data_IF_858735117328
#
_entry.id   IF_858735117328
#
_cell.length_a   1.000
_cell.length_b   1.000
_cell.length_c   1.000
_cell.angle_alpha   90.00
_cell.angle_beta   90.00
_cell.angle_gamma   90.00
#
_symmetry.space_group_name_H-M   'P 1'
#
loop_
_entity.id
_entity.type
_entity.pdbx_description
1 polymer ?
#
# COMPACT_ATOMS: atom_id res chain seq x y z
N UNK A 1 -9.39 2.78 2.97
CA UNK A 1 -8.75 4.28 2.21
C UNK A 1 -10.17 5.79 2.29
N UNK A 2 -10.82 5.10 1.98
CA UNK A 2 -12.31 6.59 1.66
C UNK A 2 -12.45 6.89 3.22
N UNK A 3 -13.58 6.43 3.57
CA UNK A 3 -13.73 6.62 5.15
C UNK A 3 -12.98 7.05 5.98
N UNK A 4 -11.54 6.64 5.88
CA UNK A 4 -10.03 7.24 6.87
C UNK A 4 -9.98 8.38 6.38
N UNK A 5 -9.76 8.80 4.76
CA UNK A 5 -9.64 10.31 4.48
C UNK A 5 -10.72 11.11 4.71
N UNK A 6 -11.86 11.18 4.49
CA UNK A 6 -12.98 11.43 5.21
C UNK A 6 -12.68 11.78 6.55
N UNK A 7 -12.61 11.20 7.55
CA UNK A 7 -12.39 11.18 9.17
C UNK A 7 -11.52 11.76 9.74
N UNK A 8 -10.37 11.64 9.01
CA UNK A 8 -9.14 12.44 9.21
C UNK A 8 -8.68 13.89 8.62
N UNK A 9 -9.16 14.26 7.41
CA UNK A 9 -8.89 15.32 6.66
C UNK A 9 -9.85 16.39 5.96
N UNK A 10 -11.38 15.35 6.29
CA UNK A 10 -12.68 16.23 6.22
C UNK A 10 -12.79 16.41 4.45
N UNK A 11 -12.10 15.43 3.74
CA UNK A 11 -12.21 15.20 2.57
C UNK A 11 -12.81 14.18 1.78
N UNK A 12 -13.61 14.32 0.92
CA UNK A 12 -14.53 13.36 0.39
C UNK A 12 -13.70 12.63 -1.08
N UNK A 13 -13.25 11.21 -1.32
CA UNK A 13 -12.48 10.81 -2.23
C UNK A 13 -14.10 10.60 -2.95
N UNK A 14 -14.14 10.75 -4.25
CA UNK A 14 -15.02 10.01 -5.58
C UNK A 14 -14.00 8.78 -6.20
N UNK A 15 -14.43 7.61 -6.18
CA UNK A 15 -13.91 6.44 -6.39
C UNK A 15 -14.03 6.20 -8.13
N UNK A 16 -13.22 6.21 -9.03
CA UNK A 16 -13.39 5.96 -10.16
C UNK A 16 -12.83 4.70 -10.68
N UNK A 17 -13.50 3.66 -11.31
CA UNK A 17 -13.05 2.20 -11.82
C UNK A 17 -12.67 2.39 -12.97
N UNK A 18 -11.13 2.08 -13.00
CA UNK A 18 -10.92 2.50 -14.46
C UNK A 18 -9.68 1.05 -14.69
N UNK A 19 -9.57 0.80 -16.01
CA UNK A 19 -8.56 -0.73 -15.83
C UNK A 19 -7.35 0.51 -16.31
N UNK A 20 -6.66 0.55 -15.65
CA UNK A 20 -5.13 1.22 -15.88
C UNK A 20 -3.96 -0.07 -16.18
N UNK A 21 -3.12 0.31 -16.81
CA UNK A 21 -2.26 -0.34 -17.36
C UNK A 21 -0.93 -0.29 -16.17
N UNK A 22 -0.64 -1.53 -15.38
CA UNK A 22 0.80 -1.19 -15.00
C UNK A 22 1.81 -1.54 -15.59
N UNK A 23 2.92 -0.81 -15.30
CA UNK A 23 4.23 -1.21 -15.46
C UNK A 23 4.53 -2.54 -14.22
N UNK A 24 5.51 -3.37 -14.41
CA UNK A 24 6.38 -4.16 -13.65
C UNK A 24 7.49 -3.44 -13.17
N UNK A 25 7.82 -3.25 -12.04
CA UNK A 25 9.19 -2.78 -11.88
C UNK A 25 9.16 -2.67 -10.00
N UNK A 26 10.34 -3.20 -9.62
CA UNK A 26 10.46 -3.28 -8.10
C UNK A 26 10.12 -1.71 -7.37
N UNK A 27 10.36 -1.18 -8.15
CA UNK A 27 10.46 0.17 -7.49
C UNK A 27 8.84 0.55 -7.52
N UNK A 28 8.00 0.40 -6.21
CA UNK A 28 6.67 1.01 -6.62
C UNK A 28 6.58 2.46 -6.69
N UNK A 29 7.85 3.45 -6.14
CA UNK A 29 7.41 5.19 -6.43
C UNK A 29 7.13 5.33 -7.82
N UNK A 30 8.12 4.43 -9.29
CA UNK A 30 7.36 4.21 -10.49
C UNK A 30 6.65 3.93 -11.02
N UNK A 31 6.12 2.76 -9.99
CA UNK A 31 4.79 2.27 -10.80
C UNK A 31 3.84 3.23 -10.49
N UNK A 32 3.73 4.07 -9.32
CA UNK A 32 2.08 4.77 -8.97
C UNK A 32 2.51 5.89 -9.74
N UNK A 33 3.92 5.98 -10.15
CA UNK A 33 4.21 7.62 -11.16
C UNK A 33 3.20 7.53 -12.57
N UNK A 34 3.49 6.24 -13.39
CA UNK A 34 3.16 5.98 -14.58
C UNK A 34 1.65 5.50 -14.06
N UNK A 35 1.10 4.65 -13.01
CA UNK A 35 -0.01 4.96 -13.02
C UNK A 35 -0.97 5.92 -13.05
N UNK A 36 -0.65 6.84 -12.11
CA UNK A 36 -1.00 8.71 -11.82
C UNK A 36 -0.99 9.09 -13.20
N UNK A 37 0.04 9.35 -14.20
CA UNK A 37 0.02 9.45 -15.60
C UNK A 37 -0.78 9.07 -16.44
N UNK A 38 -0.87 7.58 -16.16
CA UNK A 38 -1.88 6.77 -16.97
C UNK A 38 -3.89 7.11 -16.85
N UNK A 39 -3.87 7.40 -14.72
CA UNK A 39 -5.07 7.63 -14.90
C UNK A 39 -5.20 8.71 -15.15
N UNK A 40 -4.39 9.79 -15.19
CA UNK A 40 -4.89 11.52 -15.79
C UNK A 40 -5.25 11.54 -16.84
N UNK A 41 -4.07 11.01 -17.80
CA UNK A 41 -4.72 10.97 -19.94
C UNK A 41 -5.80 10.40 -19.47
N UNK A 42 -6.30 9.46 -19.29
CA UNK A 42 -7.59 8.85 -19.34
C UNK A 42 -8.85 9.82 -19.00
N UNK A 43 -8.23 10.39 -17.91
CA UNK A 43 -9.44 11.32 -17.35
C UNK A 43 -9.67 12.81 -17.84
N UNK A 44 -8.74 13.04 -17.93
CA UNK A 44 -8.26 14.88 -17.93
C UNK A 44 -8.72 15.35 -16.54
N UNK A 45 -8.64 15.00 -15.51
CA UNK A 45 -8.94 15.34 -14.24
C UNK A 45 -7.92 14.76 -13.04
N UNK A 46 -7.57 15.82 -12.40
CA UNK A 46 -6.60 15.41 -11.14
C UNK A 46 -7.31 14.17 -10.55
N UNK A 47 -6.12 13.33 -10.36
CA UNK A 47 -6.52 11.94 -9.46
C UNK A 47 -4.62 11.75 -8.73
N UNK A 48 -5.69 10.64 -8.08
CA UNK A 48 -4.88 9.93 -6.74
C UNK A 48 -4.63 8.57 -6.97
N UNK A 49 -3.85 7.57 -7.36
CA UNK A 49 -3.99 6.36 -7.53
C UNK A 49 -2.94 5.72 -6.05
N UNK A 50 -3.35 4.63 -5.95
CA UNK A 50 -2.21 3.54 -4.62
C UNK A 50 -1.85 2.61 -5.33
N UNK A 51 -0.81 2.26 -4.80
CA UNK A 51 -0.41 0.69 -4.86
C UNK A 51 0.62 0.49 -3.68
N UNK A 52 0.46 -1.16 -3.19
CA UNK A 52 1.12 -1.31 -1.83
C UNK A 52 1.52 -2.47 -2.61
N UNK A 53 2.68 -2.77 -1.40
CA UNK A 53 3.65 -4.29 -1.06
C UNK A 53 4.05 -4.61 0.03
N UNK A 54 4.33 -5.61 0.16
CA UNK A 54 4.58 -6.52 1.57
C UNK A 54 6.39 -7.00 1.26
N UNK A 55 7.16 -6.43 2.33
CA UNK A 55 8.26 -7.07 1.90
C UNK A 55 9.17 -8.23 3.03
N UNK A 56 9.34 -9.07 3.24
CA UNK A 56 9.25 -9.97 3.77
C UNK A 56 11.55 -9.75 4.23
N UNK A 57 11.77 -10.17 5.20
CA UNK A 57 13.27 -10.04 5.97
C UNK A 57 14.32 -11.46 5.35
N UNK A 58 13.20 -12.16 5.35
CA UNK A 58 13.66 -13.75 5.21
C UNK A 58 13.88 -13.82 3.05
N UNK A 59 12.90 -12.88 2.12
CA UNK A 59 12.95 -13.33 1.25
C UNK A 59 13.46 -11.77 0.87
N UNK A 60 14.05 -11.44 0.85
CA UNK A 60 14.65 -9.43 0.25
C UNK A 60 13.98 -9.22 -1.06
N UNK A 61 13.02 -8.10 -0.87
CA UNK A 61 12.24 -7.55 -1.88
C UNK A 61 10.92 -8.24 -2.28
N UNK A 62 10.95 -9.55 -1.49
CA UNK A 62 9.71 -10.14 -2.19
C UNK A 62 8.28 -10.05 -1.08
N UNK A 63 7.24 -10.10 -1.83
CA UNK A 63 6.70 -10.35 -2.45
C UNK A 63 6.74 -8.64 -3.57
N UNK A 64 6.77 -7.59 -2.87
CA UNK A 64 7.48 -6.01 -2.79
C UNK A 64 5.89 -5.37 -3.59
N UNK A 65 6.73 -5.01 -5.13
CA UNK A 65 5.46 -4.55 -5.82
C UNK A 65 4.47 -5.58 -6.61
N UNK A 66 5.00 -7.02 -6.43
CA UNK A 66 3.94 -7.83 -7.24
C UNK A 66 3.17 -8.68 -6.33
N UNK A 67 2.97 -7.78 -4.87
CA UNK A 67 2.38 -8.26 -3.44
C UNK A 67 1.08 -8.69 -3.73
N UNK A 68 0.37 -7.66 -4.31
CA UNK A 68 -1.59 -8.04 -5.29
C UNK A 68 -1.22 -9.02 -5.91
N UNK A 69 -0.73 -9.74 -6.79
CA UNK A 69 -0.61 -10.77 -7.82
C UNK A 69 -0.41 -11.90 -7.20
N UNK A 70 1.08 -12.38 -6.09
CA UNK A 70 1.07 -12.94 -5.57
C UNK A 70 0.42 -13.62 -4.75
N UNK A 71 -0.70 -12.12 -3.81
CA UNK A 71 -1.74 -12.69 -2.94
C UNK A 71 -2.92 -13.34 -3.59
N UNK A 72 -3.56 -12.81 -4.78
CA UNK A 72 -4.39 -13.25 -5.35
C UNK A 72 -4.61 -14.65 -5.93
N UNK A 73 -3.07 -15.62 -6.01
CA UNK A 73 -2.77 -16.61 -6.55
C UNK A 73 -2.46 -17.23 -5.40
N UNK A 74 -1.91 -16.92 -4.11
CA UNK A 74 -1.32 -18.32 -3.00
C UNK A 74 -1.86 -17.41 -1.61
N UNK A 75 -2.57 -16.59 -1.61
CA UNK A 75 -3.45 -15.97 -0.69
C UNK A 75 -2.36 -15.77 0.74
N UNK A 76 -3.13 -16.69 1.95
CA UNK A 76 -2.36 -17.16 2.91
C UNK A 76 -1.17 -18.22 2.96
N UNK A 77 -1.21 -18.81 1.94
CA UNK A 77 -0.39 -19.64 1.79
C UNK A 77 1.17 -19.08 1.79
N UNK A 78 0.78 -18.02 1.83
CA UNK A 78 2.42 -17.02 1.58
C UNK A 78 3.62 -17.19 2.57
N UNK A 79 2.79 -17.37 3.86
CA UNK A 79 3.07 -17.94 5.59
C UNK A 79 3.84 -19.02 5.05
N UNK A 80 3.75 -20.24 4.19
CA UNK A 80 4.33 -21.26 4.16
C UNK A 80 5.73 -20.88 3.19
N UNK A 81 6.41 -19.74 2.67
CA UNK A 81 7.07 -19.63 2.05
C UNK A 81 8.03 -19.33 3.28
N UNK A 82 8.20 -19.08 4.45
CA UNK A 82 8.71 -18.98 5.47
C UNK A 82 9.39 -20.33 6.20
N UNK A 83 10.75 -20.86 6.48
CA UNK A 83 11.19 -21.95 6.86
C UNK A 83 11.16 -21.75 8.35
N UNK A 84 11.06 -23.45 8.73
CA UNK A 84 11.31 -23.52 10.48
C UNK A 84 12.85 -22.33 10.75
N UNK A 85 13.24 -20.96 11.15
CA UNK A 85 14.14 -20.42 11.31
C UNK A 85 14.49 -19.55 10.85
N UNK A 86 13.54 -18.59 9.53
CA UNK A 86 13.51 -17.51 8.58
C UNK A 86 13.22 -16.62 9.76
N UNK A 87 13.78 -15.07 9.28
CA UNK A 87 13.10 -14.19 10.26
C UNK A 87 11.48 -13.96 9.66
N UNK A 88 10.50 -13.70 11.05
CA UNK A 88 9.56 -13.69 9.93
C UNK A 88 9.15 -11.91 10.05
N UNK A 89 10.16 -10.71 10.19
CA UNK A 89 10.07 -9.63 10.37
C UNK A 89 10.32 -9.45 8.52
N UNK A 90 8.64 -8.57 8.44
CA UNK A 90 8.21 -7.89 7.06
C UNK A 90 7.72 -6.38 7.30
N UNK A 91 7.93 -5.47 6.27
CA UNK A 91 7.50 -4.12 6.05
C UNK A 91 6.30 -4.13 5.50
N UNK A 92 5.02 -3.19 5.54
CA UNK A 92 4.31 -3.18 4.64
C UNK A 92 4.31 -1.89 4.10
N UNK A 93 4.25 -1.44 2.87
CA UNK A 93 4.52 -0.19 2.46
C UNK A 93 3.19 0.60 1.41
N UNK A 94 2.54 1.06 1.41
CA UNK A 94 1.58 1.71 0.62
C UNK A 94 2.06 3.05 -0.03
N UNK A 95 2.04 3.37 -1.49
CA UNK A 95 2.07 4.72 -2.12
C UNK A 95 1.06 5.28 -2.17
N UNK A 96 1.20 6.71 -2.60
CA UNK A 96 0.07 7.48 -3.29
C UNK A 96 0.83 8.06 -4.76
N UNK A 97 0.50 7.98 -5.96
CA UNK A 97 0.99 8.73 -6.83
C UNK A 97 -0.35 10.03 -7.36
N UNK A 98 -0.10 11.02 -7.38
CA UNK A 98 -0.90 12.24 -7.82
C UNK A 98 -0.52 12.74 -9.11
N UNK A 99 -1.43 13.45 -9.73
CA UNK A 99 -1.24 14.10 -11.16
C UNK A 99 -2.45 14.65 -10.98
N UNK A 100 -1.74 16.37 -11.43
CA UNK A 100 -2.58 17.28 -11.30
C UNK A 100 -2.72 17.86 -13.24
N UNK A 101 -1.68 17.10 -14.03
CA UNK A 101 -1.87 17.55 -15.59
C UNK A 101 -0.59 18.22 -15.92
N UNK A 102 0.31 18.77 -14.32
CA UNK A 102 1.51 19.36 -14.63
C UNK A 102 2.06 19.17 -13.46
N UNK A 103 1.74 18.13 -12.76
CA UNK A 103 2.83 17.80 -11.44
C UNK A 103 2.50 16.31 -11.64
N UNK A 104 3.41 15.37 -11.12
CA UNK A 104 3.27 14.17 -10.30
C UNK A 104 4.19 14.38 -9.15
N UNK A 105 3.58 13.87 -8.20
CA UNK A 105 4.10 13.34 -6.83
C UNK A 105 3.64 11.91 -6.14
N UNK A 106 4.64 11.49 -5.89
CA UNK A 106 4.50 10.44 -5.05
C UNK A 106 4.77 10.48 -3.30
N UNK A 107 3.75 9.48 -2.88
CA UNK A 107 3.98 9.73 -1.26
C UNK A 107 4.02 8.38 -0.51
N UNK A 108 4.62 7.78 0.28
CA UNK A 108 5.08 7.07 0.81
C UNK A 108 4.47 7.00 2.85
N UNK A 109 3.68 5.94 2.93
CA UNK A 109 3.72 4.85 3.96
C UNK A 109 4.09 3.80 4.54
N UNK A 110 4.55 3.62 5.70
CA UNK A 110 5.56 2.47 5.78
C UNK A 110 5.13 1.88 7.56
N UNK A 111 4.80 0.36 7.25
CA UNK A 111 5.29 0.02 8.52
C UNK A 111 6.34 -1.04 8.54
N UNK A 112 6.49 -1.00 9.82
CA UNK A 112 7.54 -2.46 10.22
C UNK A 112 6.72 -3.39 11.20
N UNK A 113 6.40 -4.56 11.17
CA UNK A 113 6.15 -5.60 11.67
C UNK A 113 6.84 -6.75 11.34
N UNK A 114 5.92 -8.30 11.69
CA UNK A 114 5.87 -9.28 11.56
C UNK A 114 4.98 -10.14 10.48
N UNK A 115 5.16 -11.23 10.35
CA UNK A 115 4.44 -12.15 9.27
C UNK A 115 3.68 -13.37 10.34
N UNK A 116 2.42 -13.03 10.13
CA UNK A 116 2.20 -14.10 11.58
C UNK A 116 2.31 -15.17 11.07
N UNK A 117 2.13 -16.98 11.68
CA UNK A 117 2.66 -18.36 11.16
C UNK A 117 1.69 -18.27 10.35
N UNK A 118 0.13 -18.33 10.45
CA UNK A 118 -1.12 -18.52 9.66
C UNK A 118 -2.26 -17.19 9.69
N UNK A 119 -3.50 -17.46 8.44
CA UNK A 119 -3.89 -15.98 8.48
C UNK A 119 -4.62 -16.24 9.67
N UNK A 120 -4.82 -14.81 10.62
CA UNK A 120 -5.59 -14.73 11.77
C UNK A 120 -7.00 -13.54 11.33
N UNK A 121 -8.22 -13.43 11.94
CA UNK A 121 -9.03 -12.57 12.07
C UNK A 121 -10.49 -12.73 10.69
N UNK A 122 -11.51 -11.81 11.16
CA UNK A 122 -11.87 -11.44 10.05
C UNK A 122 -12.27 -10.62 8.79
N UNK A 123 -11.32 -9.87 9.15
CA UNK A 123 -11.63 -8.69 8.17
C UNK A 123 -10.07 -9.44 7.03
N UNK A 124 -10.63 -9.74 5.80
CA UNK A 124 -9.72 -10.37 4.51
C UNK A 124 -9.27 -8.88 3.48
N UNK A 125 -8.44 -8.06 3.74
CA UNK A 125 -7.91 -7.10 2.52
C UNK A 125 -6.66 -7.40 2.49
N UNK A 126 -6.38 -8.06 1.50
CA UNK A 126 -4.87 -8.40 0.93
C UNK A 126 -4.27 -9.44 2.28
N UNK A 127 -2.79 -9.12 2.38
CA UNK A 127 -2.05 -9.85 3.71
C UNK A 127 -2.49 -9.17 4.95
N UNK A 128 -3.41 -8.69 5.12
CA UNK A 128 -4.08 -8.41 6.70
C UNK A 128 -4.17 -9.12 7.85
N UNK A 129 -4.97 -10.41 6.91
CA UNK A 129 -4.98 -11.43 8.08
C UNK A 129 -3.57 -11.98 8.45
N UNK A 130 -2.40 -11.66 7.93
CA UNK A 130 -0.95 -12.25 7.64
C UNK A 130 -0.03 -11.18 8.41
N UNK A 131 0.00 -9.82 8.55
CA UNK A 131 0.74 -8.77 9.25
C UNK A 131 0.49 -8.41 10.16
N UNK A 132 1.29 -7.84 11.33
CA UNK A 132 1.26 -7.81 12.73
C UNK A 132 2.36 -6.70 12.98
N UNK A 133 1.50 -5.39 12.92
CA UNK A 133 2.20 -4.49 12.96
C UNK A 133 2.99 -4.40 14.60
N UNK A 134 4.22 -3.55 14.10
CA UNK A 134 5.27 -3.33 15.28
C UNK A 134 5.59 -4.62 16.16
N UNK A 135 5.37 -4.19 17.48
CA UNK A 135 5.20 -5.49 18.37
C UNK A 135 3.81 -6.32 18.93
N UNK A 136 2.79 -5.52 18.02
CA UNK A 136 1.76 -6.13 18.48
C UNK A 136 1.30 -7.66 18.21
N UNK A 137 0.84 -8.57 18.71
CA UNK A 137 0.51 -10.10 18.65
C UNK A 137 -0.84 -10.46 18.07
N UNK A 138 -1.63 -9.41 17.82
CA UNK A 138 -2.58 -8.98 16.50
C UNK A 138 -2.42 -8.76 15.24
N UNK A 139 -3.28 -9.26 14.37
CA UNK A 139 -2.86 -9.28 12.70
C UNK A 139 -3.80 -7.99 12.96
N UNK A 140 -3.48 -7.25 11.38
CA UNK A 140 -4.47 -6.24 11.10
C UNK A 140 -6.22 -6.83 10.50
N UNK A 141 -6.12 -8.37 10.50
CA UNK A 141 -7.25 -8.42 10.24
C UNK A 141 -7.99 -8.82 11.42
N UNK A 142 -7.67 -8.78 12.80
CA UNK A 142 -8.10 -9.20 14.06
C UNK A 142 -8.18 -7.48 15.00
N UNK A 143 -7.40 -6.92 14.55
CA UNK A 143 -7.34 -5.05 14.66
C UNK A 143 -8.75 -4.95 14.84
N UNK A 144 -9.57 -5.06 13.85
CA UNK A 144 -10.42 -4.16 13.17
C UNK A 144 -10.21 -2.32 12.58
N UNK A 145 -10.77 -1.91 11.75
CA UNK A 145 -10.26 -0.70 11.37
C UNK A 145 -10.11 0.77 12.47
N UNK A 146 -10.19 0.32 13.43
CA UNK A 146 -10.26 1.73 14.27
C UNK A 146 -8.44 1.36 14.65
N UNK A 147 -8.37 0.24 15.21
CA UNK A 147 -6.79 0.11 15.59
C UNK A 147 -6.13 0.16 14.88
N UNK A 148 -6.31 -0.18 13.36
CA UNK A 148 -5.36 -0.55 12.41
C UNK A 148 -5.34 0.90 11.71
N UNK A 149 -6.10 1.87 11.99
CA UNK A 149 -5.33 3.37 11.27
C UNK A 149 -4.14 3.59 11.74
N UNK A 150 -3.92 3.97 12.90
CA UNK A 150 -2.78 4.44 13.32
C UNK A 150 -1.52 3.67 13.42
N UNK A 151 -1.73 2.53 12.80
CA UNK A 151 -0.04 1.75 12.27
C UNK A 151 -0.38 1.59 10.96
N UNK A 152 -1.44 2.02 10.23
CA UNK A 152 -1.42 1.73 8.61
C UNK A 152 -0.67 1.98 7.91
N UNK A 153 -0.07 1.65 6.79
CA UNK A 153 0.86 2.61 5.73
C UNK A 153 -0.04 3.36 5.15
N UNK A 154 -1.53 2.79 4.23
CA UNK A 154 -2.37 3.96 3.73
C UNK A 154 -2.17 4.70 4.37
N UNK A 155 -2.74 4.93 5.82
CA UNK A 155 -3.23 5.93 6.70
C UNK A 155 -2.06 7.12 6.56
N UNK A 156 -0.65 6.50 6.82
CA UNK A 156 0.57 7.46 6.92
C UNK A 156 0.61 7.80 5.15
N UNK A 157 0.64 7.31 4.50
CA UNK A 157 0.81 7.94 2.75
C UNK A 157 -0.73 9.44 2.57
N UNK A 158 -1.69 8.67 3.14
CA UNK A 158 -2.47 9.87 2.53
C UNK A 158 -2.41 11.16 3.64
N UNK A 159 -1.73 10.77 5.39
CA UNK A 159 -1.61 12.06 5.95
C UNK A 159 -0.28 12.84 5.42
N UNK A 160 0.83 12.11 5.05
CA UNK A 160 1.94 12.83 3.94
C UNK A 160 1.19 13.83 2.51
N UNK A 161 0.42 12.82 1.75
CA UNK A 161 -0.56 13.86 0.94
C UNK A 161 -0.80 15.28 1.15
N UNK A 162 -1.65 14.89 2.37
CA UNK A 162 -2.39 16.47 2.69
C UNK A 162 -1.39 17.01 3.84
N UNK A 163 -0.25 16.58 4.15
CA UNK A 163 0.85 17.72 4.61
C UNK A 163 1.55 18.45 3.46
N UNK A 164 1.65 17.77 2.31
CA UNK A 164 2.52 18.26 1.30
C UNK A 164 3.57 17.79 1.16
N UNK A 165 4.34 16.96 2.16
CA UNK A 165 5.42 16.46 2.19
C UNK A 165 5.85 15.25 1.13
N UNK A 166 5.44 15.02 0.05
CA UNK A 166 5.77 14.10 -1.06
C UNK A 166 7.53 14.72 -1.39
N UNK A 167 8.55 14.34 -2.33
CA UNK A 167 9.02 14.62 -3.13
C UNK A 167 8.93 15.08 -3.90
N UNK A 168 9.31 16.73 -4.72
CA UNK A 168 8.82 16.88 -5.44
C UNK A 168 9.37 16.62 -6.74
N UNK A 169 8.78 15.58 -6.93
CA UNK A 169 8.99 14.95 -8.67
C UNK A 169 9.32 16.18 -9.94
N UNK A 170 10.49 16.19 -10.54
CA UNK A 170 10.47 17.08 -11.81
C UNK A 170 9.16 17.50 -12.76
N UNK A 171 8.81 18.53 -13.19
CA UNK A 171 7.81 18.32 -14.25
C UNK A 171 7.25 17.55 -15.04
N UNK A 172 6.70 16.85 -15.91
CA UNK A 172 6.33 16.48 -16.72
C UNK A 172 7.26 17.14 -18.48
N UNK A 173 8.31 16.80 -18.59
CA UNK A 173 8.67 17.46 -20.01
C UNK A 173 7.61 16.63 -21.18
#
# INVERSE_FOLDING_TARGET
>A
ARRDVRARHGVELSIVRQDLQEILDPDIGKIVREKAVGAYASMAHPCVVEHGGIFMDALPGLPGSVGKIVWDDVQDRICDFLRAGDSRGAMVRSYLGSCDGRRVRVYMGETRGRMAERARGAYKFAWDPIFMPGDQSLTYGEMGLELKRDSSPVCKAWDAFFAGEGPRLAALE
#
